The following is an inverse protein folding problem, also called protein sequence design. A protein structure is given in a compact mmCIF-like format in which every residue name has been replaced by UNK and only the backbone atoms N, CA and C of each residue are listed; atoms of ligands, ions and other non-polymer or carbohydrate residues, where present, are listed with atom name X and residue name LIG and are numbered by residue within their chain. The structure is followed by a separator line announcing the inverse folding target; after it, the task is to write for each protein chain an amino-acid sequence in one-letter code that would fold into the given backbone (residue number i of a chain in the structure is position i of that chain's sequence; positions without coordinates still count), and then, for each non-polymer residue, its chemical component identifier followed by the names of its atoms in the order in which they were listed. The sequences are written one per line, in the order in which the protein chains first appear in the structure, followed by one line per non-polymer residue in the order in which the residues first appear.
data_IF_247309526165
#
_entry.id   IF_247309526165
#
_cell.length_a   1.000
_cell.length_b   1.000
_cell.length_c   1.000
_cell.angle_alpha   90.00
_cell.angle_beta   90.00
_cell.angle_gamma   90.00
#
_symmetry.space_group_name_H-M   'P 1'
#
loop_
_entity.id
_entity.type
_entity.pdbx_description
1 polymer ?
#
# COMPACT_ATOMS: atom_id res chain seq x y z
N UNK A 1 13.04 9.00 -28.13
CA UNK A 1 12.83 7.93 -26.77
C UNK A 1 12.61 6.69 -27.31
N UNK A 2 13.31 6.03 -27.01
CA UNK A 2 13.54 4.53 -26.72
C UNK A 2 12.66 3.58 -25.81
N UNK A 3 11.58 3.23 -25.92
CA UNK A 3 10.79 2.35 -25.18
C UNK A 3 11.77 1.02 -24.45
N UNK A 4 11.27 0.83 -22.77
CA UNK A 4 11.93 -0.57 -22.28
C UNK A 4 10.68 -1.08 -22.50
N UNK A 5 10.85 -2.56 -22.79
CA UNK A 5 10.22 -3.45 -22.36
C UNK A 5 10.44 -4.06 -21.65
N UNK A 6 9.15 -4.25 -20.06
CA UNK A 6 9.57 -5.12 -19.00
C UNK A 6 9.65 -6.60 -18.32
N UNK A 7 8.40 -7.06 -19.76
CA UNK A 7 8.05 -8.24 -20.27
C UNK A 7 9.16 -9.28 -20.75
N UNK A 8 10.03 -8.58 -21.11
CA UNK A 8 10.98 -9.58 -21.93
C UNK A 8 11.74 -10.53 -20.80
N UNK A 9 11.59 -11.64 -20.79
CA UNK A 9 12.09 -12.64 -20.02
C UNK A 9 13.86 -12.80 -20.68
N UNK A 10 15.22 -12.68 -19.78
CA UNK A 10 16.27 -12.07 -20.02
C UNK A 10 17.15 -13.38 -20.66
N UNK A 11 16.43 -14.02 -21.85
CA UNK A 11 17.72 -14.67 -22.74
C UNK A 11 18.60 -14.57 -22.51
N UNK A 12 19.20 -15.20 -21.55
CA UNK A 12 20.99 -15.81 -21.04
C UNK A 12 22.17 -15.11 -22.13
N UNK A 13 21.96 -14.13 -22.55
CA UNK A 13 22.93 -13.34 -23.35
C UNK A 13 23.06 -11.83 -22.74
N UNK A 14 23.79 -11.40 -21.65
CA UNK A 14 25.15 -10.29 -21.46
C UNK A 14 24.85 -10.75 -20.04
N UNK A 15 25.96 -11.02 -19.57
CA UNK A 15 26.40 -11.22 -17.99
C UNK A 15 27.86 -11.03 -18.61
N UNK A 16 28.17 -9.97 -18.28
CA UNK A 16 29.23 -9.16 -17.78
C UNK A 16 29.88 -8.35 -16.34
N UNK A 17 30.77 -8.73 -15.66
CA UNK A 17 30.71 -8.34 -14.25
C UNK A 17 31.58 -6.99 -13.83
N UNK A 18 31.16 -6.54 -12.93
CA UNK A 18 31.69 -5.07 -11.85
C UNK A 18 31.65 -3.91 -12.68
N UNK A 19 31.36 -3.01 -11.64
CA UNK A 19 32.19 -2.92 -10.18
C UNK A 19 30.92 -1.78 -9.32
N UNK A 20 30.99 -1.79 -7.75
CA UNK A 20 31.05 -1.13 -6.77
C UNK A 20 29.71 0.04 -6.01
N UNK A 21 29.74 -0.54 -5.50
CA UNK A 21 28.63 0.02 -3.91
C UNK A 21 28.47 1.55 -4.18
N UNK A 22 26.89 1.39 -4.05
CA UNK A 22 26.29 2.73 -2.71
C UNK A 22 25.19 2.27 -2.49
N UNK A 23 24.71 2.52 -1.01
CA UNK A 23 23.87 2.52 -0.51
C UNK A 23 22.84 3.24 -0.43
N UNK A 24 21.69 2.96 -1.31
CA UNK A 24 20.16 3.96 -0.39
C UNK A 24 19.18 3.11 -0.75
N UNK A 25 18.95 2.86 0.78
CA UNK A 25 17.70 2.10 1.33
C UNK A 25 16.53 2.20 0.54
N UNK A 26 15.90 1.97 -0.55
CA UNK A 26 14.94 2.11 -1.34
C UNK A 26 15.09 0.56 -1.53
N UNK A 27 14.37 -0.18 -0.94
CA UNK A 27 13.49 -1.56 -1.34
C UNK A 27 13.66 -2.19 -2.98
N UNK A 28 14.51 -3.03 -3.56
CA UNK A 28 13.83 -3.13 -4.94
C UNK A 28 12.57 -3.61 -5.50
N UNK A 29 12.03 -3.20 -6.46
CA UNK A 29 10.57 -3.04 -7.24
C UNK A 29 10.64 -4.35 -7.38
N UNK A 30 11.63 -5.14 -7.91
CA UNK A 30 11.87 -6.43 -7.69
C UNK A 30 10.73 -7.69 -7.26
N UNK A 31 10.72 -7.01 -6.11
CA UNK A 31 10.22 -8.07 -4.69
C UNK A 31 8.31 -7.76 -4.71
N UNK A 32 8.04 -6.73 -5.47
CA UNK A 32 6.66 -6.12 -5.17
C UNK A 32 6.03 -7.15 -5.89
N UNK A 33 6.28 -7.67 -6.91
CA UNK A 33 5.79 -8.75 -8.59
C UNK A 33 6.18 -9.90 -8.18
N UNK A 34 6.69 -10.57 -7.25
CA UNK A 34 7.22 -11.90 -6.88
C UNK A 34 5.93 -12.78 -7.74
N UNK A 35 4.60 -12.17 -7.37
CA UNK A 35 3.48 -13.32 -7.50
C UNK A 35 2.42 -13.05 -8.90
N UNK A 36 3.52 -12.23 -9.54
CA UNK A 36 2.86 -12.41 -11.29
C UNK A 36 4.16 -12.80 -12.26
N UNK A 37 3.84 -14.65 -11.69
CA UNK A 37 4.40 -15.51 -12.46
C UNK A 37 4.69 -15.05 -14.24
N UNK A 38 3.51 -14.25 -14.54
CA UNK A 38 3.35 -14.25 -15.98
C UNK A 38 3.44 -12.78 -16.26
N UNK A 39 5.20 -12.81 -16.81
CA UNK A 39 5.36 -11.40 -17.57
C UNK A 39 4.80 -10.96 -18.58
N UNK A 40 4.16 -10.34 -18.60
CA UNK A 40 3.35 -10.30 -19.92
C UNK A 40 4.07 -9.03 -21.11
N UNK A 41 4.29 -9.97 -22.18
CA UNK A 41 5.37 -9.47 -23.25
C UNK A 41 4.86 -7.85 -23.75
N UNK A 42 3.71 -7.80 -23.89
CA UNK A 42 2.97 -6.40 -23.77
C UNK A 42 3.33 -5.54 -22.90
N UNK A 43 3.74 -5.49 -21.56
CA UNK A 43 4.10 -4.21 -21.04
C UNK A 43 5.53 -3.47 -21.16
N UNK A 44 5.06 -2.99 -21.55
CA UNK A 44 6.10 -1.03 -21.33
C UNK A 44 6.68 -0.45 -19.97
N UNK A 45 7.64 -0.11 -20.13
CA UNK A 45 8.46 0.90 -19.31
C UNK A 45 7.99 2.06 -19.94
N UNK A 46 6.54 2.78 -19.54
CA UNK A 46 6.31 4.18 -20.19
C UNK A 46 6.25 5.58 -19.20
N UNK A 47 7.17 5.51 -18.20
CA UNK A 47 7.40 5.89 -17.04
C UNK A 47 8.23 7.39 -17.13
N UNK A 48 8.77 7.88 -18.35
CA UNK A 48 9.16 8.96 -18.96
C UNK A 48 7.58 9.45 -19.75
N UNK A 49 7.17 8.87 -20.45
CA UNK A 49 5.76 9.31 -21.11
C UNK A 49 5.14 9.44 -20.08
N UNK A 50 4.40 8.76 -18.93
CA UNK A 50 3.33 8.89 -18.02
C UNK A 50 3.66 10.38 -16.97
N UNK A 51 4.90 10.41 -17.04
CA UNK A 51 5.81 11.90 -16.18
C UNK A 51 5.29 13.15 -17.22
N UNK A 52 5.46 12.74 -18.66
CA UNK A 52 5.44 14.16 -19.15
C UNK A 52 4.02 14.18 -19.43
N UNK A 53 2.92 13.77 -19.30
CA UNK A 53 1.50 13.45 -19.58
C UNK A 53 1.04 14.53 -17.88
N UNK A 54 1.92 13.76 -17.01
CA UNK A 54 1.10 14.04 -15.71
C UNK A 54 1.73 15.77 -15.89
N UNK A 55 2.91 16.07 -16.21
CA UNK A 55 3.33 17.43 -16.42
C UNK A 55 2.49 18.44 -17.09
N UNK A 56 2.07 18.23 -18.29
CA UNK A 56 0.94 18.68 -19.26
C UNK A 56 -0.05 19.08 -18.35
N UNK A 57 -0.76 17.69 -17.78
CA UNK A 57 -2.14 17.93 -17.30
C UNK A 57 -1.95 19.05 -15.54
N UNK A 58 -1.08 18.93 -14.80
CA UNK A 58 -0.60 20.00 -13.93
C UNK A 58 -0.64 21.13 -14.36
N UNK A 59 0.22 20.99 -15.49
CA UNK A 59 0.12 22.56 -16.35
C UNK A 59 -1.30 23.11 -16.68
N UNK A 60 -1.96 22.25 -17.41
CA UNK A 60 -2.86 23.05 -18.43
C UNK A 60 -3.83 22.98 -16.68
N UNK A 61 -4.16 22.38 -15.69
CA UNK A 61 -4.68 22.74 -14.78
C UNK A 61 -4.55 23.88 -14.11
N UNK A 62 -3.00 24.39 -13.66
CA UNK A 62 -2.42 25.11 -12.77
C UNK A 62 -2.66 26.66 -14.19
N UNK A 63 -2.49 26.61 -15.52
CA UNK A 63 -2.75 27.40 -16.09
C UNK A 63 -4.23 28.45 -16.25
N UNK A 64 -5.16 27.44 -16.08
CA UNK A 64 -6.63 27.54 -15.92
C UNK A 64 -6.72 28.73 -14.56
N UNK A 65 -5.86 28.52 -13.69
CA UNK A 65 -5.74 29.40 -12.57
C UNK A 65 -4.84 30.53 -12.29
N UNK A 66 -5.09 31.56 -12.51
CA UNK A 66 -4.85 32.58 -12.89
C UNK A 66 -3.08 32.70 -12.00
N UNK A 67 -2.13 32.51 -12.62
CA UNK A 67 -0.80 32.70 -12.06
C UNK A 67 -0.55 33.88 -10.74
N UNK A 68 -1.18 34.62 -11.05
CA UNK A 68 -1.23 36.21 -9.43
C UNK A 68 -2.02 35.55 -8.79
N UNK A 69 -3.29 34.68 -8.66
CA UNK A 69 -3.43 34.41 -7.54
C UNK A 69 -3.01 33.27 -6.54
N UNK A 70 -1.97 33.65 -5.83
CA UNK A 70 -1.03 33.14 -4.46
C UNK A 70 -1.65 32.51 -4.23
N UNK A 71 -3.09 33.26 -3.87
CA UNK A 71 -3.99 32.96 -2.46
C UNK A 71 -4.75 31.07 -2.94
N UNK A 72 -4.94 31.12 -3.81
CA UNK A 72 -5.59 29.90 -4.53
C UNK A 72 -4.54 28.73 -4.45
N UNK A 73 -3.11 29.09 -4.88
CA UNK A 73 -2.61 27.88 -4.62
C UNK A 73 -1.57 27.44 -3.43
N UNK A 74 -2.11 28.77 -2.38
CA UNK A 74 -1.82 28.48 -1.15
C UNK A 74 -2.85 27.60 -0.60
N UNK A 75 -4.13 27.64 -0.80
CA UNK A 75 -5.49 27.10 -0.57
C UNK A 75 -4.87 25.30 -1.20
N UNK A 76 -4.94 25.28 -2.25
CA UNK A 76 -4.58 24.13 -3.01
C UNK A 76 -3.10 23.11 -1.92
N UNK A 77 -1.84 23.95 -1.94
CA UNK A 77 -0.90 23.67 -0.73
C UNK A 77 -1.63 22.39 0.49
N UNK A 78 -2.58 23.37 1.05
CA UNK A 78 -2.97 23.27 2.45
C UNK A 78 -3.74 22.08 2.32
N UNK A 79 -4.80 22.01 1.11
CA UNK A 79 -5.43 20.86 0.90
C UNK A 79 -4.73 19.31 0.74
N UNK A 80 -3.70 19.85 0.11
CA UNK A 80 -2.61 18.28 -0.31
C UNK A 80 -2.00 18.30 1.28
N UNK A 81 -1.64 18.91 1.80
CA UNK A 81 -1.18 19.22 3.44
C UNK A 81 -1.81 18.54 4.41
N UNK A 82 -2.84 18.35 4.54
CA UNK A 82 -4.28 18.25 5.26
C UNK A 82 -4.78 16.46 4.41
N UNK A 83 -4.35 15.85 3.29
CA UNK A 83 -4.68 14.82 2.72
C UNK A 83 -3.23 14.13 3.18
N UNK A 84 -1.91 14.61 3.16
CA UNK A 84 -0.97 13.80 3.97
C UNK A 84 -1.06 13.73 4.86
N UNK A 85 -1.34 14.45 5.90
CA UNK A 85 -1.91 14.53 7.35
C UNK A 85 -2.65 13.10 7.76
N UNK A 86 -3.62 12.91 6.83
CA UNK A 86 -4.60 12.20 7.26
C UNK A 86 -4.10 10.54 7.06
N UNK A 87 -3.01 10.56 6.01
CA UNK A 87 -2.10 9.10 5.30
C UNK A 87 -1.32 8.71 6.28
N UNK A 88 -0.61 9.73 7.12
CA UNK A 88 0.60 9.82 8.01
C UNK A 88 0.03 9.10 9.10
N UNK A 89 -1.49 9.13 9.41
CA UNK A 89 -1.74 9.26 11.29
C UNK A 89 -1.44 7.36 11.25
N UNK A 90 -1.17 7.06 12.08
CA UNK A 90 -0.53 5.46 12.33
C UNK A 90 -1.97 5.45 13.22
N UNK A 91 -2.69 4.89 12.20
CA UNK A 91 -3.99 3.96 12.95
C UNK A 91 -3.43 2.68 12.98
N UNK A 92 -4.08 2.01 14.77
CA UNK A 92 -4.07 0.45 14.52
C UNK A 92 -5.25 -0.29 12.95
N UNK A 93 -4.51 -0.56 12.38
CA UNK A 93 -4.98 -1.44 11.21
C UNK A 93 -5.89 -2.64 11.26
N UNK A 94 -5.80 -3.32 12.30
CA UNK A 94 -6.29 -4.59 12.38
C UNK A 94 -6.97 -4.19 13.80
N UNK A 95 -7.31 -2.64 14.02
CA UNK A 95 -8.58 -2.44 14.87
C UNK A 95 -10.04 -2.35 14.36
N UNK A 96 -9.56 -2.55 12.57
CA UNK A 96 -10.91 -2.60 12.01
C UNK A 96 -11.28 -3.61 11.42
N UNK A 97 -12.61 -4.03 11.35
CA UNK A 97 -13.40 -5.04 10.95
C UNK A 97 -13.28 -6.52 11.60
N UNK A 98 -12.86 -5.80 12.98
CA UNK A 98 -12.66 -6.98 13.51
C UNK A 98 -11.40 -8.25 13.58
N UNK A 99 -10.19 -7.57 13.25
CA UNK A 99 -9.25 -8.52 13.22
C UNK A 99 -8.41 -8.32 14.85
N UNK A 100 -8.69 -7.32 15.49
CA UNK A 100 -8.14 -7.32 16.74
C UNK A 100 -9.29 -7.65 17.67
N UNK A 101 -9.08 -8.94 18.67
CA UNK A 101 -9.60 -9.46 19.65
C UNK A 101 -9.95 -7.92 20.64
N UNK A 102 -11.50 -7.41 20.87
CA UNK A 102 -11.84 -6.57 21.84
C UNK A 102 -12.41 -7.24 23.39
N UNK A 103 -11.89 -6.97 24.11
CA UNK A 103 -12.53 -7.20 25.68
C UNK A 103 -13.99 -6.32 25.87
N UNK A 104 -14.88 -6.51 25.33
CA UNK A 104 -16.17 -5.69 25.31
C UNK A 104 -17.39 -6.78 25.64
N UNK A 105 -18.36 -6.62 26.77
CA UNK A 105 -19.39 -7.32 27.00
C UNK A 105 -20.31 -6.94 26.01
N UNK A 106 -21.12 -8.22 25.44
CA UNK A 106 -21.73 -7.65 24.48
C UNK A 106 -23.11 -8.30 25.28
N UNK A 107 -23.86 -6.87 25.63
CA UNK A 107 -25.62 -6.99 26.49
C UNK A 107 -26.30 -8.48 25.80
N UNK A 108 -26.56 -8.56 24.54
CA UNK A 108 -27.13 -9.68 23.89
C UNK A 108 -26.92 -10.87 24.21
N UNK A 109 -25.14 -10.97 25.09
CA UNK A 109 -24.56 -12.43 24.92
C UNK A 109 -24.62 -12.79 26.32
N UNK A 110 -24.70 -12.03 27.08
CA UNK A 110 -24.89 -12.02 28.25
C UNK A 110 -26.16 -13.21 29.03
N UNK A 111 -25.73 -13.87 29.93
CA UNK A 111 -26.62 -15.20 30.21
C UNK A 111 -27.59 -15.79 28.89
N UNK A 112 -26.94 -15.66 27.72
CA UNK A 112 -27.34 -16.64 26.71
C UNK A 112 -27.74 -18.21 26.58
N UNK A 113 -26.59 -18.69 27.96
CA UNK A 113 -27.22 -20.30 28.23
C UNK A 113 -26.64 -20.57 29.36
N UNK A 114 -26.97 -21.27 30.47
CA UNK A 114 -26.95 -21.84 31.28
C UNK A 114 -25.99 -22.80 31.10
N UNK A 115 -24.34 -22.95 32.10
CA UNK A 115 -23.28 -23.65 31.93
C UNK A 115 -24.07 -25.31 32.20
N UNK A 116 -23.53 -26.42 31.39
CA UNK A 116 -23.71 -27.48 31.14
C UNK A 116 -22.42 -28.15 31.51
N UNK A 117 -22.67 -29.19 32.93
CA UNK A 117 -21.38 -29.84 32.90
C UNK A 117 -21.31 -30.84 32.04
N UNK A 118 -20.48 -30.88 31.08
CA UNK A 118 -19.80 -31.96 30.19
C UNK A 118 -19.06 -33.22 31.00
N UNK A 119 -18.94 -33.48 32.28
CA UNK A 119 -17.65 -33.66 32.90
C UNK A 119 -17.98 -35.06 33.21
N UNK A 120 -17.27 -36.35 32.74
CA UNK A 120 -17.63 -37.83 32.76
C UNK A 120 -16.89 -37.91 34.44
N UNK A 121 -16.06 -37.49 34.68
CA UNK A 121 -15.26 -37.81 35.83
C UNK A 121 -15.55 -37.54 37.06
N UNK A 122 -16.36 -37.61 38.05
CA UNK A 122 -16.94 -37.58 38.97
C UNK A 122 -15.89 -36.36 40.10
N UNK A 123 -16.08 -35.65 40.41
CA UNK A 123 -15.45 -34.63 41.16
C UNK A 123 -14.19 -34.96 42.79
N UNK A 124 -15.13 -36.77 42.92
CA UNK A 124 -13.93 -37.17 43.86
C UNK A 124 -13.06 -37.45 43.00
N UNK A 125 -12.60 -38.04 42.20
CA UNK A 125 -11.38 -38.35 41.54
C UNK A 125 -10.87 -37.18 40.48
N UNK A 126 -11.02 -35.97 41.38
CA UNK A 126 -10.29 -34.44 40.51
C UNK A 126 -9.52 -34.20 41.80
N UNK A 127 -9.99 -34.44 43.21
CA UNK A 127 -9.09 -34.34 44.10
C UNK A 127 -7.98 -35.12 44.37
#
# INVERSE_FOLDING_TARGET
SAYRVLGKNPSAAEVLPETELDETETLPPAMSNAHLKDLDEEIFDDDDFYHQLLRELIERKTSSLDPNDQVAMGRQWLAIQKLRSKIRKKVDTKASKGRKIRYHVHSKLVSFMAPIDHCTMNDDART
#
